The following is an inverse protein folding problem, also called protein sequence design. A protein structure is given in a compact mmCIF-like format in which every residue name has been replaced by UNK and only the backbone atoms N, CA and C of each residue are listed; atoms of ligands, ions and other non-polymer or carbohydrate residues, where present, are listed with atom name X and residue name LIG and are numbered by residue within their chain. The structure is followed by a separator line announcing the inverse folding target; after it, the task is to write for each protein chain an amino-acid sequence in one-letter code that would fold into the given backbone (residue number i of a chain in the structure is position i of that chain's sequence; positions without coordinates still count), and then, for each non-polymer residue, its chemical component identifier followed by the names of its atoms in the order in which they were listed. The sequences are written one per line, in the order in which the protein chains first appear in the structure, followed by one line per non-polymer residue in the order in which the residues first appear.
data_IF_900184825669
#
_entry.id   IF_900184825669
#
_cell.length_a   1.000
_cell.length_b   1.000
_cell.length_c   1.000
_cell.angle_alpha   90.00
_cell.angle_beta   90.00
_cell.angle_gamma   90.00
#
_symmetry.space_group_name_H-M   'P 1'
#
loop_
_entity.id
_entity.type
_entity.pdbx_description
1 polymer ?
#
# COMPACT_ATOMS: atom_id res chain seq x y z
N UNK A 1 17.29 -4.40 15.51
CA UNK A 1 15.60 -5.06 15.23
C UNK A 1 15.01 -4.95 16.49
N UNK A 2 14.00 -4.86 16.09
CA UNK A 2 12.70 -4.57 16.37
C UNK A 2 12.01 -5.88 16.75
N UNK A 3 11.42 -6.18 17.64
CA UNK A 3 10.15 -7.37 17.42
C UNK A 3 8.78 -7.36 16.84
N UNK A 4 9.35 -8.26 15.42
CA UNK A 4 7.86 -7.51 15.01
C UNK A 4 7.22 -8.97 15.12
N UNK A 5 7.55 -9.97 15.93
CA UNK A 5 6.64 -10.94 15.95
C UNK A 5 5.24 -10.90 17.49
N UNK A 6 5.21 -9.87 17.63
CA UNK A 6 4.18 -9.73 18.54
C UNK A 6 3.31 -8.10 17.92
N UNK A 7 3.51 -7.75 17.02
CA UNK A 7 3.18 -6.42 16.21
C UNK A 7 1.89 -6.82 15.46
N UNK A 8 0.60 -6.25 16.16
CA UNK A 8 -0.69 -6.66 16.02
C UNK A 8 -1.18 -5.58 15.28
N UNK A 9 -1.95 -6.46 13.83
CA UNK A 9 -2.29 -5.43 12.63
C UNK A 9 -2.97 -4.41 13.18
N UNK A 10 -3.24 -3.13 12.48
CA UNK A 10 -4.25 -2.60 12.70
C UNK A 10 -5.70 -3.32 12.84
N UNK A 11 -6.57 -2.99 13.70
CA UNK A 11 -7.79 -3.81 13.70
C UNK A 11 -8.69 -3.23 12.39
N UNK A 12 -9.35 -4.42 11.63
CA UNK A 12 -10.14 -4.27 10.46
C UNK A 12 -10.85 -5.53 9.73
N UNK A 13 -11.96 -5.32 9.21
CA UNK A 13 -12.58 -6.69 8.54
C UNK A 13 -11.64 -7.57 7.80
N UNK A 14 -10.39 -6.81 7.43
CA UNK A 14 -10.11 -7.87 6.26
C UNK A 14 -9.72 -8.96 7.21
N UNK A 15 -9.47 -10.42 6.34
CA UNK A 15 -9.03 -11.74 6.86
C UNK A 15 -7.76 -11.74 7.36
N UNK A 16 -7.66 -12.14 8.73
CA UNK A 16 -5.90 -11.78 8.71
C UNK A 16 -5.03 -12.89 8.26
N UNK A 17 -3.56 -12.46 8.78
CA UNK A 17 -2.66 -13.79 7.80
C UNK A 17 -3.13 -14.55 8.20
N UNK A 18 -2.57 -15.37 7.33
CA UNK A 18 -2.57 -17.12 7.80
C UNK A 18 -1.37 -17.31 8.76
N UNK A 19 -1.53 -18.19 9.57
CA UNK A 19 -1.27 -18.42 11.11
C UNK A 19 0.28 -18.84 10.75
N UNK A 20 0.58 -19.90 9.64
CA UNK A 20 1.83 -19.62 9.48
C UNK A 20 2.91 -18.81 8.70
N UNK A 21 2.13 -17.36 8.41
CA UNK A 21 3.35 -16.88 7.58
C UNK A 21 3.54 -15.48 9.18
N UNK A 22 4.44 -14.94 8.82
CA UNK A 22 5.24 -13.85 9.77
C UNK A 22 5.62 -13.00 9.32
N UNK A 23 5.21 -12.07 9.67
CA UNK A 23 5.47 -10.32 9.54
C UNK A 23 7.12 -10.25 9.41
N UNK A 24 7.46 -9.95 8.18
CA UNK A 24 8.47 -9.77 7.61
C UNK A 24 9.17 -8.15 8.24
N UNK A 25 8.07 -7.30 7.74
CA UNK A 25 8.59 -5.76 7.39
C UNK A 25 7.11 -5.05 7.24
N UNK A 26 7.47 -3.88 8.08
CA UNK A 26 6.33 -2.92 8.37
C UNK A 26 7.55 -1.88 7.47
N UNK A 27 6.31 -1.42 6.14
CA UNK A 27 6.87 -0.12 5.05
C UNK A 27 5.76 0.85 5.20
N UNK A 28 6.38 2.07 5.35
CA UNK A 28 5.70 2.74 5.14
C UNK A 28 5.96 3.68 3.64
N UNK A 29 4.58 3.65 2.87
CA UNK A 29 4.83 4.07 1.63
C UNK A 29 3.94 5.57 0.95
N UNK A 30 4.75 6.65 0.58
CA UNK A 30 4.65 7.88 0.39
C UNK A 30 4.72 8.14 -1.20
N UNK A 31 3.56 8.37 -1.44
CA UNK A 31 3.43 8.64 -3.53
C UNK A 31 2.12 9.02 -3.82
N UNK A 32 1.45 8.55 -5.04
CA UNK A 32 0.26 9.19 -5.48
C UNK A 32 -0.48 7.86 -5.65
N UNK A 33 -1.61 8.21 -5.67
CA UNK A 33 -2.98 7.60 -6.24
C UNK A 33 -3.04 8.12 -7.47
N UNK A 34 -3.41 7.43 -8.67
CA UNK A 34 -3.35 7.19 -10.01
C UNK A 34 -4.56 7.10 -10.40
N UNK A 35 -5.45 7.83 -11.37
CA UNK A 35 -6.80 8.10 -11.91
C UNK A 35 -6.64 8.36 -13.52
N UNK A 36 -7.31 8.04 -13.91
CA UNK A 36 -7.91 8.73 -15.61
C UNK A 36 -9.34 8.87 -15.51
N UNK A 37 -9.77 9.55 -16.76
CA UNK A 37 -10.65 10.47 -17.03
C UNK A 37 -10.87 9.92 -18.39
N UNK A 38 -12.28 9.28 -18.30
CA UNK A 38 -12.60 9.14 -20.04
C UNK A 38 -13.48 10.04 -20.34
N UNK A 39 -14.33 11.20 -18.99
CA UNK A 39 -14.87 12.66 -19.88
C UNK A 39 -14.72 13.40 -18.97
N UNK A 40 -14.97 14.61 -19.13
CA UNK A 40 -14.81 15.90 -17.97
C UNK A 40 -15.75 15.58 -16.72
N UNK A 41 -16.80 14.94 -17.30
CA UNK A 41 -17.98 14.52 -16.04
C UNK A 41 -18.07 13.51 -15.81
N UNK A 42 -17.00 12.71 -16.04
CA UNK A 42 -16.77 11.24 -15.70
C UNK A 42 -16.61 10.84 -14.03
N UNK A 43 -16.61 9.85 -13.50
CA UNK A 43 -16.23 9.91 -12.11
C UNK A 43 -14.68 9.22 -12.43
N UNK A 44 -13.66 9.68 -12.25
CA UNK A 44 -12.21 8.70 -12.00
C UNK A 44 -11.99 7.49 -12.14
N UNK A 45 -11.23 6.93 -13.18
CA UNK A 45 -11.16 4.93 -12.24
C UNK A 45 -9.74 5.11 -12.01
N UNK A 46 -9.49 4.33 -11.03
CA UNK A 46 -8.10 3.95 -10.57
C UNK A 46 -7.44 2.66 -11.70
N UNK A 47 -6.25 3.74 -11.66
CA UNK A 47 -5.16 3.14 -12.88
C UNK A 47 -4.12 2.63 -12.36
N UNK A 48 -3.75 2.80 -10.70
CA UNK A 48 -3.04 1.86 -9.95
C UNK A 48 -2.60 3.23 -8.92
N UNK A 49 -1.02 3.11 -8.55
CA UNK A 49 -0.30 4.18 -7.63
C UNK A 49 1.03 3.43 -7.84
N UNK A 50 1.79 4.73 -7.48
CA UNK A 50 3.38 4.77 -7.27
C UNK A 50 3.23 5.24 -6.18
N UNK A 51 4.42 4.76 -4.86
CA UNK A 51 5.19 5.18 -4.11
C UNK A 51 6.56 4.79 -3.65
N UNK A 52 7.27 5.20 -3.30
CA UNK A 52 8.67 4.99 -2.39
C UNK A 52 8.21 4.60 -1.38
N UNK A 53 9.30 3.72 -0.75
CA UNK A 53 8.26 2.01 0.42
C UNK A 53 9.87 2.86 1.43
N UNK A 54 9.31 2.89 2.62
CA UNK A 54 10.52 3.51 3.53
C UNK A 54 10.34 2.42 4.99
N UNK A 55 11.53 1.83 5.50
CA UNK A 55 10.90 0.99 6.57
C UNK A 55 10.53 2.00 8.45
N UNK A 56 9.50 1.56 8.79
CA UNK A 56 8.60 1.83 9.48
C UNK A 56 8.50 0.97 10.65
N UNK A 57 9.08 -0.41 10.19
CA UNK A 57 9.03 -1.43 11.24
C UNK A 57 9.10 -1.40 12.63
N UNK A 58 10.57 -0.25 13.03
CA UNK A 58 10.26 -0.33 14.69
C UNK A 58 9.71 0.88 15.10
N UNK A 59 9.56 2.19 14.09
CA UNK A 59 8.78 3.08 14.46
C UNK A 59 7.39 2.49 15.17
N UNK A 60 6.66 1.27 14.10
CA UNK A 60 5.47 0.80 14.54
C UNK A 60 5.49 0.15 15.75
N UNK A 61 6.17 -0.47 16.00
CA UNK A 61 6.50 -1.95 16.69
C UNK A 61 6.20 -1.15 18.26
N UNK A 62 7.39 0.27 18.14
CA UNK A 62 7.75 0.79 19.32
C UNK A 62 6.28 1.74 19.74
N UNK A 63 5.25 1.90 18.49
CA UNK A 63 4.11 2.77 18.99
C UNK A 63 4.47 4.48 18.60
N UNK A 64 5.68 4.47 18.08
CA UNK A 64 5.85 5.95 17.50
C UNK A 64 5.70 6.38 16.52
N UNK A 65 4.42 6.33 16.19
CA UNK A 65 3.73 6.92 15.16
C UNK A 65 3.52 7.86 14.83
N UNK A 66 4.59 8.97 14.59
CA UNK A 66 4.35 10.41 14.44
C UNK A 66 5.44 11.04 14.56
N UNK A 67 6.36 10.58 14.97
CA UNK A 67 7.91 11.36 15.53
C UNK A 67 8.99 10.64 15.21
N UNK A 68 9.33 9.57 13.67
CA UNK A 68 9.98 9.15 13.32
C UNK A 68 10.04 9.25 11.56
N UNK A 69 11.25 10.77 11.71
CA UNK A 69 11.44 10.17 10.17
C UNK A 69 12.18 9.36 10.05
N UNK A 70 11.99 8.64 9.28
CA UNK A 70 11.93 7.20 8.38
C UNK A 70 13.09 7.38 8.21
N UNK A 71 13.50 5.99 8.02
CA UNK A 71 15.22 6.12 7.57
C UNK A 71 15.50 6.27 6.25
N UNK A 72 16.05 7.18 6.25
CA UNK A 72 16.35 8.84 4.68
C UNK A 72 16.47 7.84 3.78
N UNK A 73 16.54 7.15 3.57
CA UNK A 73 16.36 5.97 2.36
C UNK A 73 15.57 5.10 2.02
N UNK A 74 15.35 5.60 0.90
CA UNK A 74 13.90 4.31 0.23
C UNK A 74 14.31 3.10 0.29
N UNK A 75 13.68 1.80 0.47
CA UNK A 75 13.92 0.67 0.62
C UNK A 75 13.52 0.24 -0.93
N UNK A 76 12.44 0.88 -1.45
CA UNK A 76 12.23 0.22 -2.59
C UNK A 76 11.27 1.15 -2.95
N UNK A 77 10.45 0.41 -3.91
CA UNK A 77 9.11 0.93 -4.38
C UNK A 77 7.88 0.11 -5.24
N UNK A 78 6.93 0.78 -4.85
CA UNK A 78 5.65 -0.05 -5.14
C UNK A 78 5.28 0.71 -6.50
N UNK A 79 4.96 -0.01 -7.30
CA UNK A 79 4.12 0.58 -8.38
C UNK A 79 3.03 -0.32 -9.32
N UNK A 80 2.30 0.08 -10.33
CA UNK A 80 1.60 -0.95 -10.93
C UNK A 80 2.19 -1.21 -12.43
N UNK A 81 2.10 -2.42 -12.65
CA UNK A 81 2.87 -3.33 -13.73
C UNK A 81 1.88 -3.17 -14.78
N UNK A 82 0.53 -3.24 -14.75
CA UNK A 82 -0.53 -2.92 -15.46
C UNK A 82 -2.22 -2.47 -14.55
N UNK A 83 -3.08 -2.19 -15.25
CA UNK A 83 -3.76 -1.09 -13.80
C UNK A 83 -4.63 -2.42 -13.00
N UNK A 84 -4.09 -3.73 -12.75
CA UNK A 84 -4.70 -4.39 -11.71
C UNK A 84 -3.66 -5.14 -10.99
N UNK A 85 -2.34 -5.37 -11.31
CA UNK A 85 -1.09 -6.12 -10.37
C UNK A 85 -0.12 -4.78 -9.73
N UNK A 86 -0.34 -4.70 -8.59
CA UNK A 86 0.31 -4.32 -8.00
C UNK A 86 2.09 -4.85 -7.66
N UNK A 87 2.97 -3.90 -7.50
CA UNK A 87 4.30 -4.82 -7.82
C UNK A 87 5.02 -4.07 -7.27
N UNK A 88 6.05 -4.88 -5.60
CA UNK A 88 6.88 -4.06 -4.83
C UNK A 88 8.28 -4.61 -4.64
N UNK A 89 9.16 -3.81 -5.41
CA UNK A 89 10.22 -4.01 -5.83
C UNK A 89 11.27 -3.75 -4.06
N UNK A 90 11.49 -4.87 -3.11
CA UNK A 90 12.12 -4.53 -2.00
C UNK A 90 13.09 -4.80 -1.53
N UNK A 91 14.58 -3.73 -1.39
CA UNK A 91 15.42 -4.33 -1.16
C UNK A 91 16.09 -5.00 -0.29
N UNK A 92 16.70 -6.48 -0.95
CA UNK A 92 16.72 -7.68 -0.18
C UNK A 92 15.51 -8.81 0.14
N UNK A 93 14.48 -8.11 -0.01
CA UNK A 93 13.45 -9.20 -0.06
C UNK A 93 13.17 -9.73 -1.65
N UNK A 94 13.65 -8.65 -2.40
CA UNK A 94 13.02 -8.59 -4.19
C UNK A 94 11.92 -8.28 -4.49
N UNK A 95 11.50 -8.58 -5.58
CA UNK A 95 10.04 -8.29 -6.28
C UNK A 95 9.22 -8.87 -6.09
N UNK A 96 7.78 -8.63 -5.75
CA UNK A 96 6.48 -9.48 -5.50
C UNK A 96 5.43 -8.81 -6.26
N UNK A 97 4.76 -9.50 -6.99
CA UNK A 97 3.67 -8.93 -7.66
C UNK A 97 2.75 -9.69 -7.28
N UNK A 98 1.57 -8.49 -6.98
CA UNK A 98 0.39 -9.59 -6.24
C UNK A 98 -1.00 -8.90 -7.26
N UNK A 99 -1.68 -9.63 -6.40
CA UNK A 99 -3.56 -8.97 -6.90
C UNK A 99 -4.65 -8.87 -5.29
N UNK A 100 -5.34 -7.78 -5.97
CA UNK A 100 -6.16 -8.38 -4.72
C UNK A 100 -7.33 -8.58 -4.40
N UNK A 101 -6.90 -9.19 -3.07
CA UNK A 101 -8.09 -10.37 -2.39
C UNK A 101 -8.99 -10.06 -1.78
N UNK A 102 -9.04 -8.68 -0.88
CA UNK A 102 -9.76 -8.08 -0.80
C UNK A 102 -9.87 -6.52 -0.12
N UNK A 103 -11.08 -6.31 0.35
CA UNK A 103 -11.01 -4.32 0.48
C UNK A 103 -12.10 -4.25 1.43
N UNK A 104 -11.39 -3.11 2.37
CA UNK A 104 -12.81 -2.34 3.15
C UNK A 104 -12.11 -1.25 3.09
N UNK A 105 -13.30 -0.52 3.41
CA UNK A 105 -13.05 0.89 3.70
C UNK A 105 -12.23 1.70 5.03
N UNK A 106 -11.56 2.30 4.72
CA UNK A 106 -10.33 2.88 5.18
C UNK A 106 -11.43 3.98 6.59
N UNK A 107 -10.76 3.94 7.92
CA UNK A 107 -11.72 4.83 8.65
C UNK A 107 -12.41 6.17 8.76
N UNK A 108 -11.75 7.05 8.12
CA UNK A 108 -11.96 8.09 6.88
C UNK A 108 -12.21 7.73 5.42
N UNK A 109 -13.29 8.94 5.26
CA UNK A 109 -13.67 8.51 3.71
C UNK A 109 -12.98 9.50 3.04
N UNK A 110 -12.17 10.00 3.22
CA UNK A 110 -11.03 10.64 2.43
C UNK A 110 -9.76 9.87 2.13
N UNK A 111 -9.96 8.43 2.81
CA UNK A 111 -8.89 7.86 2.00
C UNK A 111 -9.19 6.67 1.75
N UNK A 112 -7.88 6.74 1.18
CA UNK A 112 -8.19 5.26 0.20
C UNK A 112 -8.48 3.92 1.04
N UNK A 113 -9.23 3.10 0.06
CA UNK A 113 -9.30 1.36 1.04
C UNK A 113 -8.02 0.88 1.71
N UNK A 114 -8.58 0.29 2.85
CA UNK A 114 -7.36 -0.37 2.82
C UNK A 114 -7.47 -2.38 2.38
N UNK A 115 -6.47 -2.59 2.03
CA UNK A 115 -6.59 -3.62 1.13
C UNK A 115 -5.58 -4.84 1.75
N UNK A 116 -6.01 -6.07 1.52
CA UNK A 116 -5.42 -7.30 1.52
C UNK A 116 -5.05 -8.09 0.08
N UNK A 117 -3.75 -8.24 0.13
CA UNK A 117 -3.29 -8.26 -1.17
C UNK A 117 -2.73 -9.87 -1.24
N UNK A 118 -2.67 -10.22 -2.23
CA UNK A 118 -1.87 -11.90 -2.68
C UNK A 118 -0.87 -12.31 -3.33
N UNK A 119 0.11 -12.72 -2.75
CA UNK A 119 1.28 -12.91 -3.86
C UNK A 119 1.31 -13.44 -5.55
N UNK A 120 1.00 -13.32 -6.29
CA UNK A 120 1.10 -13.71 -7.76
C UNK A 120 2.20 -15.14 -7.93
N UNK A 121 2.13 -15.87 -8.73
CA UNK A 121 3.07 -16.98 -8.90
C UNK A 121 3.94 -16.48 -9.96
N UNK A 122 3.56 -15.83 -10.70
CA UNK A 122 3.84 -14.99 -11.85
C UNK A 122 4.53 -13.42 -11.55
N UNK A 123 5.30 -12.94 -12.12
CA UNK A 123 6.35 -12.12 -11.49
C UNK A 123 7.24 -12.10 -10.03
N UNK A 124 6.96 -12.13 -9.50
CA UNK A 124 7.59 -12.59 -8.11
C UNK A 124 8.77 -13.11 -7.69
N UNK A 125 9.74 -12.88 -7.29
CA UNK A 125 10.76 -13.68 -7.19
C UNK A 125 11.32 -13.56 -5.43
N UNK A 126 10.36 -12.94 -4.61
CA UNK A 126 10.24 -12.71 -3.43
C UNK A 126 9.87 -14.15 -2.52
N UNK A 127 10.14 -14.44 -1.70
CA UNK A 127 8.75 -15.75 -0.75
C UNK A 127 7.73 -14.74 -0.11
N UNK A 128 7.50 -14.05 -0.20
CA UNK A 128 6.76 -12.81 0.18
C UNK A 128 5.01 -13.70 -0.48
N UNK A 129 4.13 -13.97 0.47
CA UNK A 129 2.72 -14.35 0.41
C UNK A 129 1.61 -13.35 0.35
N UNK A 130 1.97 -12.61 1.33
CA UNK A 130 0.90 -11.57 1.35
C UNK A 130 1.00 -10.10 1.81
N UNK A 131 0.56 -9.49 1.00
CA UNK A 131 0.90 -7.64 1.65
C UNK A 131 -0.44 -6.99 2.48
N UNK A 132 -0.58 -6.67 3.35
CA UNK A 132 -1.95 -5.50 3.36
C UNK A 132 -1.13 -3.86 3.39
N UNK A 133 -2.34 -3.13 3.09
CA UNK A 133 -2.51 -1.98 3.05
C UNK A 133 -2.82 -1.41 3.90
N UNK A 134 -2.53 -1.01 5.11
CA UNK A 134 -3.72 -0.78 6.01
C UNK A 134 -3.46 1.47 6.69
N UNK A 135 -4.05 1.84 7.36
CA UNK A 135 -3.64 3.28 7.83
C UNK A 135 -3.60 4.00 6.36
N UNK A 136 -4.30 4.19 5.81
CA UNK A 136 -3.95 4.42 4.19
C UNK A 136 -4.42 6.41 5.30
N UNK A 137 -4.20 7.27 4.11
CA UNK A 137 -4.75 8.93 4.34
C UNK A 137 -3.95 9.26 3.38
N UNK A 138 -5.17 9.88 2.93
CA UNK A 138 -5.50 10.82 1.26
C UNK A 138 -5.56 9.46 0.32
N UNK A 139 -5.14 10.11 -0.78
CA UNK A 139 -5.39 8.93 -2.40
C UNK A 139 -6.72 9.02 -3.13
N UNK A 140 -7.75 9.85 -2.60
CA UNK A 140 -9.56 9.65 -2.91
C UNK A 140 -9.43 10.36 -4.09
N UNK A 141 -9.66 9.97 -4.91
CA UNK A 141 -9.89 10.53 -6.38
C UNK A 141 -11.39 11.27 -6.09
N UNK A 142 -11.04 12.91 -7.15
CA UNK A 142 -12.65 14.01 -6.96
C UNK A 142 -14.05 12.80 -7.16
N UNK A 143 -14.81 13.76 -7.25
CA UNK A 143 -16.03 13.49 -7.35
C UNK A 143 -16.20 13.75 -8.69
N UNK A 144 -15.54 14.18 -9.23
CA UNK A 144 -15.81 14.02 -10.89
C UNK A 144 -14.43 14.60 -11.96
N UNK A 145 -14.39 14.45 -13.04
CA UNK A 145 -13.11 14.94 -13.59
C UNK A 145 -13.34 16.30 -14.28
N UNK A 146 -14.34 16.89 -13.82
CA UNK A 146 -14.61 18.41 -13.99
C UNK A 146 -13.10 19.09 -14.07
N UNK A 147 -12.92 20.22 -14.70
CA UNK A 147 -11.63 20.71 -14.61
C UNK A 147 -9.97 19.98 -13.97
N UNK A 148 -10.60 19.01 -14.32
CA UNK A 148 -9.25 17.66 -14.30
C UNK A 148 -8.44 17.16 -15.59
N UNK A 149 -7.24 16.94 -15.74
CA UNK A 149 -6.59 16.57 -16.95
C UNK A 149 -7.47 14.97 -16.94
N UNK A 150 -6.47 14.20 -18.18
CA UNK A 150 -6.84 13.39 -18.42
C UNK A 150 -6.33 12.05 -17.49
N UNK A 151 -5.61 12.22 -16.66
CA UNK A 151 -4.42 11.72 -15.95
C UNK A 151 -4.62 12.32 -14.73
N UNK A 152 -5.39 12.07 -13.36
CA UNK A 152 -5.59 12.68 -11.89
C UNK A 152 -4.47 11.86 -11.28
N UNK A 153 -3.39 12.47 -10.14
CA UNK A 153 -2.70 11.89 -9.95
C UNK A 153 -3.14 12.37 -7.62
N UNK A 154 -3.30 11.52 -7.11
CA UNK A 154 -3.57 12.44 -5.52
C UNK A 154 -2.80 11.47 -4.73
N UNK A 155 -2.09 12.42 -3.70
CA UNK A 155 -0.89 12.33 -3.12
C UNK A 155 -1.36 11.64 -1.84
N UNK A 156 -0.89 9.99 -1.86
CA UNK A 156 -1.20 8.95 -0.78
C UNK A 156 -0.51 8.79 0.42
N UNK A 157 -0.48 8.41 1.55
CA UNK A 157 0.21 7.65 1.99
C UNK A 157 -0.24 6.05 2.95
N UNK A 158 0.19 5.41 3.11
CA UNK A 158 0.04 3.76 3.64
C UNK A 158 1.47 3.05 4.23
N UNK A 159 0.64 2.43 5.32
CA UNK A 159 1.42 1.08 5.88
C UNK A 159 1.22 0.43 4.91
N UNK A 160 2.43 -0.90 4.82
CA UNK A 160 2.42 -1.85 3.66
C UNK A 160 3.17 -3.16 5.08
N UNK A 161 2.09 -3.92 5.30
CA UNK A 161 2.54 -5.10 6.28
C UNK A 161 2.86 -6.28 5.52
N UNK A 162 4.15 -7.04 5.53
CA UNK A 162 4.40 -8.14 4.05
C UNK A 162 4.58 -8.70 5.48
N UNK A 163 4.07 -10.22 4.77
CA UNK A 163 4.22 -11.52 5.08
C UNK A 163 4.39 -12.50 4.37
#
# INVERSE_FOLDING_TARGET
TCDLAAVPQPTSTLTPPAADLSLVLIALGKGTQNYTCASATGVPSAIGAVAQLFNASCAVAEGNLGSVTEDASAIGAHFFVDNTTPDFDIIGLGNTELKKAESMAAPQATDVPWLRLEAQQQGTTSPVKQIYRLNTVGGVAPASCEGQGEVVTVDYEAQYWVY
#
